data_IF_270123152192
#
_entry.id   IF_270123152192
#
_cell.length_a   1.000
_cell.length_b   1.000
_cell.length_c   1.000
_cell.angle_alpha   90.00
_cell.angle_beta   90.00
_cell.angle_gamma   90.00
#
_symmetry.space_group_name_H-M   'P 1'
#
loop_
_entity.id
_entity.type
_entity.pdbx_description
1 polymer ?
#
# COMPACT_ATOMS: atom_id res chain seq x y z
N UNK A 1 -12.16 76.47 21.09
CA UNK A 1 -13.55 74.70 21.09
C UNK A 1 -13.01 74.41 19.62
N UNK A 2 -12.58 72.89 20.11
CA UNK A 2 -11.78 72.14 18.70
C UNK A 2 -10.90 72.41 17.89
N UNK A 3 -10.22 71.18 17.47
CA UNK A 3 -8.74 70.95 17.18
C UNK A 3 -8.75 70.66 15.84
N UNK A 4 -8.50 71.33 14.87
CA UNK A 4 -8.25 70.98 13.60
C UNK A 4 -6.60 70.54 13.29
N UNK A 5 -6.28 69.42 13.17
CA UNK A 5 -4.28 68.83 12.96
C UNK A 5 -4.74 68.38 11.41
N UNK A 6 -5.19 69.07 10.63
CA UNK A 6 -5.04 68.69 9.16
C UNK A 6 -2.99 68.59 8.81
N UNK A 7 -2.07 67.44 8.91
CA UNK A 7 -1.49 67.47 8.71
C UNK A 7 -1.17 67.31 7.02
N UNK A 8 -1.24 68.24 6.26
CA UNK A 8 -0.64 68.49 4.69
C UNK A 8 0.23 67.20 4.06
N UNK A 9 0.03 66.52 3.05
CA UNK A 9 1.45 66.28 2.93
C UNK A 9 0.74 66.07 1.33
N UNK A 10 1.31 67.50 0.84
CA UNK A 10 1.20 66.90 -0.97
C UNK A 10 2.88 67.07 -0.76
N UNK A 11 3.42 66.03 -1.83
CA UNK A 11 5.07 66.09 -2.46
C UNK A 11 4.84 65.01 -3.29
N UNK A 12 4.20 65.17 -4.69
CA UNK A 12 4.59 64.78 -5.44
C UNK A 12 5.98 65.05 -6.28
N UNK A 13 7.15 64.98 -5.78
CA UNK A 13 8.30 65.15 -5.83
C UNK A 13 8.84 64.62 -7.25
N UNK A 14 8.55 65.48 -8.26
CA UNK A 14 9.09 65.35 -10.09
C UNK A 14 10.86 66.10 -9.95
N UNK A 15 11.67 65.15 -10.60
CA UNK A 15 13.12 65.49 -10.39
C UNK A 15 12.78 66.01 -12.33
N UNK A 16 13.16 67.42 -12.48
CA UNK A 16 13.57 67.70 -13.66
C UNK A 16 15.19 67.49 -14.58
N UNK A 17 15.04 66.67 -15.38
CA UNK A 17 16.26 66.68 -16.39
C UNK A 17 16.26 66.97 -17.53
N UNK A 18 16.66 68.18 -18.13
CA UNK A 18 17.16 68.65 -19.47
C UNK A 18 15.52 69.02 -19.88
N UNK A 19 14.77 69.75 -18.90
CA UNK A 19 13.66 70.14 -19.24
C UNK A 19 12.23 69.51 -19.72
N UNK A 20 12.96 67.89 -19.46
CA UNK A 20 11.69 66.95 -19.45
C UNK A 20 11.10 66.49 -18.14
N UNK A 21 9.83 66.51 -17.72
CA UNK A 21 9.11 66.18 -16.38
C UNK A 21 9.81 64.50 -16.28
N UNK A 22 10.40 63.92 -15.52
CA UNK A 22 10.81 62.49 -15.37
C UNK A 22 10.42 62.40 -14.66
N UNK A 23 9.11 60.96 -14.34
CA UNK A 23 8.28 60.22 -13.63
C UNK A 23 9.44 59.49 -12.59
N UNK A 24 9.61 59.15 -11.27
CA UNK A 24 10.21 58.92 -10.59
C UNK A 24 10.63 57.27 -10.92
N UNK A 25 11.85 56.77 -11.17
CA UNK A 25 11.69 55.26 -11.74
C UNK A 25 10.62 54.02 -10.85
N UNK A 26 10.69 53.03 -11.63
CA UNK A 26 9.35 52.29 -10.66
C UNK A 26 10.51 51.94 -9.75
N UNK A 27 11.55 51.88 -9.98
CA UNK A 27 12.34 50.84 -8.61
C UNK A 27 12.48 51.25 -7.13
N UNK A 28 11.64 52.88 -7.25
CA UNK A 28 11.53 53.62 -5.96
C UNK A 28 10.29 53.27 -5.54
N UNK A 29 9.30 52.06 -6.51
CA UNK A 29 8.28 51.91 -5.88
C UNK A 29 8.40 51.23 -4.91
N UNK A 30 8.05 50.97 -3.77
CA UNK A 30 7.80 49.90 -2.20
C UNK A 30 7.86 48.63 -2.92
N UNK A 31 8.75 47.54 -2.69
CA UNK A 31 8.36 46.37 -2.55
C UNK A 31 6.53 45.70 -2.89
N UNK A 32 6.43 45.62 -4.17
CA UNK A 32 5.11 45.21 -4.00
C UNK A 32 5.42 44.14 -2.74
N UNK A 33 3.95 43.90 -1.65
CA UNK A 33 4.15 42.90 -0.71
C UNK A 33 3.76 41.27 -1.42
N UNK A 34 2.99 41.67 -2.92
CA UNK A 34 2.03 40.23 -3.51
C UNK A 34 3.39 40.15 -5.05
N UNK A 35 2.96 39.04 -5.34
CA UNK A 35 3.28 38.83 -6.85
C UNK A 35 2.69 39.08 -7.91
N UNK A 36 1.25 39.09 -7.66
CA UNK A 36 0.84 38.81 -8.53
C UNK A 36 -0.10 40.45 -9.12
N UNK A 37 0.36 41.39 -8.35
CA UNK A 37 -0.36 43.17 -8.54
C UNK A 37 -1.40 43.53 -7.59
N UNK A 38 -1.62 44.40 -7.97
CA UNK A 38 -2.80 45.23 -7.19
C UNK A 38 -4.04 45.17 -8.16
N UNK A 39 -5.02 44.55 -7.86
CA UNK A 39 -6.97 45.66 -8.81
C UNK A 39 -7.37 46.58 -8.12
N UNK A 40 -7.91 47.34 -9.79
CA UNK A 40 -8.07 48.96 -9.44
C UNK A 40 -9.23 49.37 -8.26
N UNK A 41 -10.08 48.74 -7.84
CA UNK A 41 -11.62 48.80 -7.20
C UNK A 41 -11.66 47.59 -6.36
N UNK A 42 -10.32 46.66 -5.70
CA UNK A 42 -10.13 46.17 -4.82
C UNK A 42 -8.81 46.49 -4.15
N UNK A 43 -9.21 46.34 -2.54
CA UNK A 43 -8.19 46.98 -1.66
C UNK A 43 -7.39 46.17 -1.70
N UNK A 44 -5.63 46.01 -1.41
CA UNK A 44 -4.65 45.05 -1.54
C UNK A 44 -4.56 44.05 0.05
N UNK A 45 -5.60 44.89 0.83
CA UNK A 45 -5.37 43.80 2.35
C UNK A 45 -6.91 43.03 2.13
N UNK A 46 -7.42 43.08 1.11
CA UNK A 46 -8.47 41.87 0.74
C UNK A 46 -8.24 41.29 -0.61
N UNK A 47 -6.98 41.44 -1.62
CA UNK A 47 -6.48 40.47 -1.77
C UNK A 47 -6.18 39.40 -1.66
N UNK A 48 -6.42 38.38 -1.58
CA UNK A 48 -6.30 36.55 -1.53
C UNK A 48 -4.46 36.72 -1.65
N UNK A 49 -3.83 36.36 -0.66
CA UNK A 49 -2.47 35.84 -0.89
C UNK A 49 -2.37 34.34 -1.95
N UNK A 50 -1.06 34.60 -2.77
CA UNK A 50 -1.14 33.05 -3.43
C UNK A 50 -1.67 31.87 -2.75
N UNK A 51 -1.09 31.86 -1.37
CA UNK A 51 -0.72 30.45 -1.03
C UNK A 51 -2.60 30.16 -0.32
N UNK A 52 -2.94 31.18 0.39
CA UNK A 52 -4.32 30.98 0.59
C UNK A 52 -5.46 31.07 -0.93
N UNK A 53 -5.36 31.59 -2.45
CA UNK A 53 -5.75 30.80 -3.26
C UNK A 53 -5.65 29.34 -3.36
N UNK A 54 -4.15 28.92 -3.32
CA UNK A 54 -3.85 27.42 -3.71
C UNK A 54 -4.61 26.77 -2.13
N UNK A 55 -4.79 27.47 -1.31
CA UNK A 55 -5.30 26.46 -0.37
C UNK A 55 -6.62 26.27 -0.46
N UNK A 56 -7.65 27.89 -1.32
CA UNK A 56 -9.32 27.72 -1.34
C UNK A 56 -9.08 26.69 -2.68
N UNK A 57 -8.46 26.74 -3.89
CA UNK A 57 -8.13 25.71 -4.49
C UNK A 57 -8.04 24.10 -4.45
N UNK A 58 -7.28 24.11 -3.13
CA UNK A 58 -6.92 22.25 -2.83
C UNK A 58 -8.51 22.09 -1.88
N UNK A 59 -8.83 23.14 -1.15
CA UNK A 59 -9.99 22.70 -0.47
C UNK A 59 -11.30 22.59 -0.93
N UNK A 60 -11.35 22.81 -2.42
CA UNK A 60 -12.51 22.70 -3.56
C UNK A 60 -12.34 21.24 -4.09
N UNK A 61 -11.45 20.84 -4.35
CA UNK A 61 -10.80 19.42 -4.81
C UNK A 61 -10.53 18.24 -4.11
N UNK A 62 -10.40 18.07 -2.70
CA UNK A 62 -10.24 17.44 -1.54
C UNK A 62 -10.73 17.76 -1.13
N UNK A 63 -11.95 18.55 -0.32
CA UNK A 63 -12.59 19.18 0.54
C UNK A 63 -13.13 17.78 0.67
N UNK A 64 -13.83 16.79 0.59
CA UNK A 64 -14.28 15.49 0.66
C UNK A 64 -13.28 14.57 1.44
N UNK A 65 -11.80 14.34 1.07
CA UNK A 65 -11.26 13.73 1.47
C UNK A 65 -10.81 14.66 2.98
N UNK A 66 -10.51 15.58 3.28
CA UNK A 66 -10.53 16.00 4.75
C UNK A 66 -11.37 16.20 5.67
N UNK A 67 -12.63 15.56 5.24
CA UNK A 67 -13.82 15.56 5.91
C UNK A 67 -13.79 13.88 6.23
N UNK A 68 -12.93 13.39 5.83
CA UNK A 68 -12.85 11.64 6.24
C UNK A 68 -12.32 11.75 7.75
N UNK A 69 -13.07 11.12 8.97
CA UNK A 69 -12.97 11.20 10.44
C UNK A 69 -11.35 10.49 10.42
N UNK A 70 -11.08 11.37 10.84
CA UNK A 70 -9.33 11.59 11.44
C UNK A 70 -9.55 9.73 12.32
N UNK A 71 -8.85 9.08 12.04
CA UNK A 71 -8.67 7.79 12.73
C UNK A 71 -8.56 8.42 14.78
N UNK A 72 -9.64 7.35 15.20
CA UNK A 72 -9.12 7.97 16.96
C UNK A 72 -7.46 7.65 16.94
N UNK A 73 -7.12 8.59 17.70
CA UNK A 73 -6.12 8.32 18.28
C UNK A 73 -5.69 6.85 19.33
N UNK A 74 -5.11 5.82 18.75
CA UNK A 74 -4.70 4.18 19.72
C UNK A 74 -3.69 4.78 20.17
N UNK A 75 -3.54 4.31 21.52
CA UNK A 75 -2.55 4.23 22.28
C UNK A 75 -1.59 3.69 21.45
N UNK A 76 -1.03 2.78 20.53
CA UNK A 76 -0.36 1.73 19.68
C UNK A 76 -1.01 1.41 18.57
N UNK A 77 -0.29 2.00 17.38
CA UNK A 77 -0.57 1.61 15.75
C UNK A 77 0.24 0.99 15.70
N UNK A 78 0.33 -0.49 15.34
CA UNK A 78 1.32 -1.11 14.69
C UNK A 78 1.94 -1.09 13.47
N UNK A 79 1.52 -0.30 12.56
CA UNK A 79 1.01 0.15 11.50
C UNK A 79 2.62 1.51 11.27
N UNK A 80 2.80 1.69 12.76
CA UNK A 80 3.83 3.10 12.96
C UNK A 80 5.02 2.78 14.17
N UNK A 81 4.73 1.62 14.96
CA UNK A 81 5.84 0.49 15.39
C UNK A 81 6.58 -0.03 14.58
N UNK A 82 6.23 -0.01 13.18
CA UNK A 82 7.40 -1.11 11.91
C UNK A 82 8.79 0.51 12.08
N UNK A 83 8.50 1.53 12.35
CA UNK A 83 9.55 2.07 11.79
C UNK A 83 10.79 2.52 12.05
N UNK A 84 10.80 1.78 13.68
CA UNK A 84 11.96 1.94 14.70
C UNK A 84 13.41 1.32 14.00
N UNK A 85 13.05 0.22 13.12
CA UNK A 85 14.06 -0.41 12.16
C UNK A 85 14.33 -0.31 11.05
N UNK A 86 13.43 0.41 10.43
CA UNK A 86 13.06 0.72 8.55
C UNK A 86 14.37 1.65 8.58
N UNK A 87 15.38 1.06 7.91
CA UNK A 87 16.25 1.43 7.20
C UNK A 87 15.64 2.72 5.48
N UNK A 88 15.80 3.73 5.69
CA UNK A 88 14.92 4.82 4.73
C UNK A 88 16.26 4.79 3.88
N UNK A 89 15.97 4.65 2.30
CA UNK A 89 17.22 4.86 1.49
C UNK A 89 17.29 6.13 1.44
N UNK A 90 17.86 6.53 0.42
CA UNK A 90 18.28 8.20 0.23
C UNK A 90 17.16 8.84 -0.52
N UNK A 91 16.05 7.89 -0.58
CA UNK A 91 14.75 9.07 -0.77
C UNK A 91 13.79 8.98 0.01
N UNK A 92 14.20 8.96 0.97
CA UNK A 92 13.02 8.29 2.22
C UNK A 92 11.72 7.31 2.04
N UNK A 93 12.61 6.66 1.15
CA UNK A 93 11.16 5.63 1.03
C UNK A 93 11.60 4.03 1.16
N UNK A 94 10.78 3.45 2.13
CA UNK A 94 11.22 1.94 2.47
C UNK A 94 12.50 0.94 1.54
N UNK A 95 13.55 0.42 1.87
CA UNK A 95 14.30 -0.38 1.40
C UNK A 95 13.67 -1.10 1.09
N UNK A 96 12.52 -1.45 0.55
CA UNK A 96 11.78 -3.24 0.51
C UNK A 96 12.70 -4.26 0.43
N UNK A 97 14.31 -4.30 -0.35
CA UNK A 97 15.33 -5.31 -0.72
C UNK A 97 15.84 -5.98 0.84
N UNK A 98 16.07 -4.49 1.50
CA UNK A 98 16.64 -5.07 3.12
C UNK A 98 15.18 -5.56 3.61
N UNK A 99 14.45 -5.15 3.94
CA UNK A 99 12.99 -5.77 4.80
C UNK A 99 12.59 -7.07 4.05
N UNK A 100 12.70 -7.55 2.44
CA UNK A 100 12.80 -8.80 2.20
C UNK A 100 13.42 -10.01 2.96
N UNK A 101 12.07 -10.72 3.70
CA UNK A 101 12.82 -11.94 4.86
C UNK A 101 13.51 -12.99 3.23
N UNK A 102 14.68 -13.32 3.69
CA UNK A 102 15.55 -14.48 2.90
C UNK A 102 14.49 -15.32 2.17
N UNK A 103 14.79 -15.18 1.07
CA UNK A 103 13.49 -15.85 -0.47
C UNK A 103 13.75 -17.73 0.05
N UNK A 104 12.42 -17.96 0.78
CA UNK A 104 12.30 -19.48 1.42
C UNK A 104 11.57 -20.50 -0.18
N UNK A 105 12.98 -20.46 -0.57
CA UNK A 105 12.20 -21.70 -1.71
C UNK A 105 11.19 -23.09 -1.76
N UNK A 106 11.28 -23.18 -0.19
CA UNK A 106 10.94 -24.49 -0.23
C UNK A 106 8.95 -24.28 0.21
N UNK A 107 9.36 -22.91 1.00
CA UNK A 107 7.79 -22.44 1.19
C UNK A 107 7.12 -21.79 0.23
N UNK A 108 7.69 -21.62 -0.52
CA UNK A 108 7.26 -20.85 -1.85
C UNK A 108 6.63 -21.93 -2.45
N UNK A 109 7.83 -23.35 -3.04
CA UNK A 109 7.10 -24.60 -3.40
C UNK A 109 5.91 -24.67 -3.23
N UNK A 110 6.00 -25.02 -1.53
CA UNK A 110 4.52 -25.76 -0.46
C UNK A 110 3.44 -25.14 -1.13
N UNK A 111 3.64 -23.55 -1.05
CA UNK A 111 2.71 -22.42 -1.47
C UNK A 111 2.27 -22.52 -2.38
N UNK A 112 2.64 -22.50 -4.13
CA UNK A 112 2.30 -23.63 -5.25
C UNK A 112 1.39 -24.65 -5.51
N UNK A 113 2.08 -25.60 -4.57
CA UNK A 113 1.38 -26.52 -4.30
C UNK A 113 0.36 -26.76 -3.95
N UNK A 114 -0.01 -26.07 -2.32
CA UNK A 114 -1.51 -25.58 -2.47
C UNK A 114 -2.74 -25.14 -3.05
N UNK A 115 -2.15 -24.17 -3.87
CA UNK A 115 -2.62 -23.79 -5.07
C UNK A 115 -2.89 -24.82 -6.22
N UNK A 116 -2.16 -25.42 -6.62
CA UNK A 116 -2.76 -26.80 -7.01
C UNK A 116 -3.74 -27.96 -6.52
N UNK A 117 -3.42 -27.64 -5.34
CA UNK A 117 -4.48 -28.76 -3.83
C UNK A 117 -5.77 -27.87 -4.01
N UNK A 118 -6.31 -26.81 -4.29
CA UNK A 118 -7.35 -26.25 -4.23
C UNK A 118 -7.75 -26.29 -5.46
N UNK A 119 -7.02 -26.00 -6.80
CA UNK A 119 -8.04 -26.43 -7.98
C UNK A 119 -8.46 -27.82 -8.34
N UNK A 120 -7.38 -28.65 -7.86
CA UNK A 120 -7.69 -30.43 -7.63
C UNK A 120 -9.33 -30.39 -6.35
N UNK A 121 -9.52 -30.18 -6.18
CA UNK A 121 -10.20 -29.54 -4.72
C UNK A 121 -11.77 -29.64 -5.74
N UNK A 122 -11.38 -28.56 -6.16
CA UNK A 122 -12.62 -27.92 -6.79
C UNK A 122 -13.03 -29.20 -7.88
N UNK A 123 -12.46 -29.61 -8.68
CA UNK A 123 -12.91 -30.74 -9.64
C UNK A 123 -13.45 -32.07 -8.68
N UNK A 124 -12.55 -32.50 -8.10
CA UNK A 124 -12.92 -33.48 -6.85
C UNK A 124 -14.37 -32.88 -6.62
N UNK A 125 -14.71 -32.22 -6.25
CA UNK A 125 -15.96 -31.71 -5.93
C UNK A 125 -16.95 -31.71 -6.69
N UNK A 126 -16.33 -31.28 -7.84
CA UNK A 126 -17.75 -31.49 -9.29
C UNK A 126 -18.03 -32.93 -9.33
N UNK A 127 -17.07 -33.93 -9.65
CA UNK A 127 -17.11 -35.04 -9.94
C UNK A 127 -17.84 -35.38 -8.86
N UNK A 128 -17.16 -35.56 -7.30
CA UNK A 128 -18.14 -35.83 -6.27
C UNK A 128 -19.53 -35.63 -6.53
N UNK A 129 -19.95 -34.51 -6.76
CA UNK A 129 -21.43 -34.07 -6.81
C UNK A 129 -22.40 -35.13 -8.42
N UNK A 130 -21.44 -35.33 -9.37
CA UNK A 130 -22.07 -36.72 -10.46
C UNK A 130 -22.83 -37.27 -9.77
N UNK A 131 -21.66 -38.17 -8.93
CA UNK A 131 -22.02 -39.52 -8.85
C UNK A 131 -22.91 -39.50 -7.11
N UNK A 132 -24.11 -40.39 -7.57
CA UNK A 132 -24.72 -40.69 -6.55
C UNK A 132 -24.59 -41.74 -5.38
N UNK A 133 -24.90 -41.51 -4.34
CA UNK A 133 -24.73 -42.70 -3.25
C UNK A 133 -23.16 -42.51 -2.43
N UNK A 134 -23.42 -42.99 -1.73
CA UNK A 134 -22.26 -43.26 -0.66
C UNK A 134 -21.06 -44.44 -0.80
N UNK A 135 -21.14 -45.33 -1.87
CA UNK A 135 -20.47 -46.35 -1.89
C UNK A 135 -19.33 -46.37 -2.76
N UNK A 136 -18.73 -44.78 -3.13
CA UNK A 136 -17.98 -44.50 -3.76
C UNK A 136 -16.75 -43.68 -2.76
N UNK A 137 -17.15 -43.40 -1.77
CA UNK A 137 -16.15 -43.76 -0.36
C UNK A 137 -15.51 -45.06 0.10
N UNK A 138 -16.30 -46.26 -0.08
CA UNK A 138 -15.46 -47.10 0.24
C UNK A 138 -14.35 -47.25 -1.04
N UNK A 139 -14.65 -47.16 -1.91
CA UNK A 139 -13.66 -47.54 -2.90
C UNK A 139 -12.45 -46.62 -2.64
N UNK A 140 -13.25 -45.26 -3.02
CA UNK A 140 -11.58 -44.38 -2.39
C UNK A 140 -10.99 -44.78 -1.03
N UNK A 141 -11.61 -45.42 0.31
CA UNK A 141 -10.81 -46.14 1.08
C UNK A 141 -9.84 -47.15 0.65
N UNK A 142 -10.18 -48.54 -0.62
CA UNK A 142 -9.96 -49.45 -0.67
C UNK A 142 -8.45 -48.75 -1.65
N UNK A 143 -8.62 -47.72 -2.22
CA UNK A 143 -7.69 -47.50 -3.53
C UNK A 143 -6.68 -46.67 -2.52
N UNK A 144 -7.11 -45.83 -1.17
CA UNK A 144 -6.05 -45.48 -0.56
C UNK A 144 -5.04 -46.27 -0.02
N UNK A 145 -5.65 -47.49 0.08
CA UNK A 145 -5.13 -48.49 1.39
C UNK A 145 -4.16 -49.40 0.75
N UNK A 146 -4.24 -49.27 -1.34
CA UNK A 146 -3.92 -49.99 -2.03
C UNK A 146 -4.14 -51.07 -2.26
N UNK A 147 -5.75 -52.04 -1.98
CA UNK A 147 -6.30 -52.83 -1.35
C UNK A 147 -6.53 -53.48 -2.63
N UNK A 148 -7.03 -52.32 -4.01
CA UNK A 148 -7.76 -52.25 -5.31
C UNK A 148 -6.58 -50.90 -5.67
N UNK A 149 -6.40 -51.68 -7.18
CA UNK A 149 -6.10 -50.46 -8.02
C UNK A 149 -6.24 -49.81 -8.29
N UNK A 150 -6.34 -48.58 -9.29
CA UNK A 150 -7.45 -47.61 -9.63
C UNK A 150 -7.84 -48.31 -10.79
N UNK A 151 -6.85 -48.80 -11.69
CA UNK A 151 -7.27 -49.45 -13.13
C UNK A 151 -8.25 -50.54 -13.16
N UNK A 152 -7.99 -50.64 -12.01
CA UNK A 152 -9.53 -52.02 -11.46
C UNK A 152 -11.04 -51.58 -11.72
N UNK A 153 -11.17 -50.10 -11.62
CA UNK A 153 -12.15 -49.63 -11.66
C UNK A 153 -13.00 -49.67 -12.69
N UNK A 154 -13.72 -49.98 -12.98
CA UNK A 154 -14.37 -50.30 -14.67
C UNK A 154 -15.30 -49.19 -14.83
N UNK A 155 -16.12 -48.34 -13.60
CA UNK A 155 -16.67 -46.66 -13.74
C UNK A 155 -15.89 -45.98 -14.16
N UNK A 156 -16.16 -45.32 -15.05
CA UNK A 156 -15.58 -43.79 -15.39
C UNK A 156 -15.10 -42.93 -14.30
N UNK A 157 -16.28 -42.21 -14.07
CA UNK A 157 -16.40 -41.25 -13.24
C UNK A 157 -16.07 -41.76 -11.20
N UNK A 158 -16.01 -42.83 -11.21
CA UNK A 158 -15.26 -43.70 -9.60
C UNK A 158 -13.78 -43.87 -10.50
N UNK A 159 -13.18 -44.00 -11.28
CA UNK A 159 -12.10 -44.25 -11.67
C UNK A 159 -11.17 -42.34 -11.61
N UNK A 160 -12.43 -41.63 -12.24
CA UNK A 160 -11.46 -40.42 -12.36
C UNK A 160 -11.18 -40.22 -11.18
N UNK A 161 -11.98 -39.93 -9.95
CA UNK A 161 -12.04 -39.33 -8.32
C UNK A 161 -11.55 -40.21 -7.76
N UNK A 162 -11.17 -41.44 -8.01
CA UNK A 162 -10.55 -42.22 -7.26
C UNK A 162 -8.59 -41.68 -7.78
N UNK A 163 -8.21 -41.47 -9.02
CA UNK A 163 -7.10 -41.01 -9.83
C UNK A 163 -6.79 -39.89 -8.85
N UNK A 164 -7.73 -38.86 -9.02
CA UNK A 164 -7.70 -37.41 -8.80
C UNK A 164 -7.58 -37.23 -6.81
N UNK A 165 -8.02 -37.93 -5.78
CA UNK A 165 -7.91 -38.41 -5.18
C UNK A 165 -6.33 -38.73 -4.50
N UNK A 166 -5.87 -39.68 -4.79
CA UNK A 166 -4.50 -40.19 -4.67
C UNK A 166 -3.66 -39.21 -5.21
N UNK A 167 -3.97 -38.57 -6.17
CA UNK A 167 -3.12 -37.50 -6.87
C UNK A 167 -2.71 -35.86 -5.82
N UNK A 168 -4.21 -36.06 -5.29
CA UNK A 168 -4.31 -34.92 -3.84
C UNK A 168 -3.68 -35.30 -2.55
N UNK A 169 -3.52 -36.98 -2.40
CA UNK A 169 -2.85 -37.41 -0.81
C UNK A 169 -1.73 -36.85 -1.09
N UNK A 170 -1.00 -37.53 -2.23
CA UNK A 170 0.59 -36.98 -2.84
C UNK A 170 1.03 -35.71 -2.81
N UNK A 171 0.33 -34.74 -3.44
CA UNK A 171 0.83 -33.27 -3.21
C UNK A 171 0.27 -33.14 -1.44
N UNK A 172 -0.37 -33.27 -1.13
CA UNK A 172 -0.75 -32.82 0.76
C UNK A 172 0.53 -33.47 1.31
N UNK A 173 1.20 -34.71 1.29
CA UNK A 173 2.72 -35.02 1.97
C UNK A 173 3.56 -34.13 1.28
N UNK A 174 3.88 -33.90 -0.03
CA UNK A 174 4.90 -33.13 -0.71
C UNK A 174 4.71 -31.91 0.56
N UNK A 175 3.71 -31.09 0.27
CA UNK A 175 3.50 -29.64 0.99
C UNK A 175 3.46 -30.05 2.51
N UNK A 176 3.42 -30.98 3.03
CA UNK A 176 3.92 -31.64 4.41
C UNK A 176 5.41 -31.66 5.06
N UNK A 177 5.98 -32.48 3.88
CA UNK A 177 7.10 -32.59 3.76
C UNK A 177 8.45 -31.08 3.61
N UNK A 178 7.62 -30.23 2.41
CA UNK A 178 8.59 -28.96 2.75
C UNK A 178 8.05 -27.76 3.48
N UNK A 179 7.26 -27.56 4.29
CA UNK A 179 6.73 -27.21 5.41
C UNK A 179 7.96 -27.33 6.34
N UNK A 180 7.86 -28.53 6.94
CA UNK A 180 9.03 -29.27 7.82
C UNK A 180 10.23 -28.72 7.61
N UNK A 181 10.89 -28.79 5.91
CA UNK A 181 12.33 -28.97 5.87
C UNK A 181 12.29 -26.94 6.09
N UNK A 182 11.18 -26.35 5.96
CA UNK A 182 10.88 -25.02 6.18
C UNK A 182 11.14 -24.38 7.42
N UNK A 183 10.50 -25.05 8.50
CA UNK A 183 10.84 -24.88 9.53
C UNK A 183 11.79 -25.35 10.34
N UNK A 184 12.78 -26.49 9.59
CA UNK A 184 13.59 -26.84 10.74
C UNK A 184 14.89 -26.19 9.86
N UNK A 185 14.62 -25.75 8.58
CA UNK A 185 15.99 -24.84 8.84
C UNK A 185 15.86 -23.10 9.44
N UNK A 186 15.06 -22.82 10.10
CA UNK A 186 14.11 -21.32 10.42
C UNK A 186 15.06 -21.77 12.15
N UNK A 187 14.43 -23.11 12.84
CA UNK A 187 14.88 -23.34 14.05
C UNK A 187 16.53 -23.27 13.91
N UNK A 188 17.47 -24.31 13.08
CA UNK A 188 18.58 -23.86 13.08
C UNK A 188 19.01 -22.72 13.05
N UNK A 189 18.49 -21.99 12.51
CA UNK A 189 18.67 -20.06 12.30
C UNK A 189 18.79 -19.50 13.24
N UNK A 190 17.51 -20.02 13.99
CA UNK A 190 17.45 -19.22 14.89
C UNK A 190 18.31 -19.59 16.27
N UNK A 191 18.63 -20.90 16.21
CA UNK A 191 19.46 -21.58 17.03
C UNK A 191 20.60 -21.01 17.52
N UNK A 192 21.10 -21.16 15.73
CA UNK A 192 22.77 -20.29 15.75
C UNK A 192 22.74 -18.70 16.06
N UNK A 193 21.33 -17.90 16.21
CA UNK A 193 21.22 -16.75 16.49
C UNK A 193 21.07 -16.49 17.79
N UNK A 194 20.84 -17.57 18.74
CA UNK A 194 20.67 -17.40 20.20
C UNK A 194 22.33 -17.95 20.75
N UNK A 195 22.80 -18.94 20.02
CA UNK A 195 24.45 -19.62 20.24
C UNK A 195 25.31 -18.06 19.71
N UNK A 196 25.50 -16.86 18.98
CA UNK A 196 25.34 -16.05 18.87
C UNK A 196 25.78 -14.96 19.74
N UNK A 197 24.89 -14.63 20.77
CA UNK A 197 23.99 -14.22 21.88
C UNK A 197 24.94 -13.96 23.16
N UNK A 198 25.01 -15.40 23.11
CA UNK A 198 25.63 -16.00 24.81
C UNK A 198 27.11 -16.28 24.28
#
# INVERSE_FOLDING_TARGET
MSKDGGVHMNTENFEVYDGVEIAPPAILRRLRTNKYGSIADLPDDELASPDELEQAYYQELFGQVFHISKPKPVSHNPAWDCYTDIDFNAFASVDFDRMKPEFDKAKYKADRLKEQLKDLAIVISIINGRIKGKAKYKILRYARTGIIDTDDIGNWDIWQLAKLYLKALGLRKQVIELQEISRQRKERQFQKWLDSLG
#
